data_IF_756212467559
#
_entry.id   IF_756212467559
#
_cell.length_a   1.000
_cell.length_b   1.000
_cell.length_c   1.000
_cell.angle_alpha   90.00
_cell.angle_beta   90.00
_cell.angle_gamma   90.00
#
_symmetry.space_group_name_H-M   'P 1'
#
loop_
_entity.id
_entity.type
_entity.pdbx_description
1 polymer ?
#
# COMPACT_ATOMS: atom_id res chain seq x y z
N UNK A 1 29.93 6.30 -36.55
CA UNK A 1 28.73 6.48 -35.84
C UNK A 1 28.09 5.26 -35.60
N UNK A 2 29.07 3.95 -34.57
CA UNK A 2 28.18 2.87 -34.12
C UNK A 2 26.97 3.13 -33.13
N UNK A 3 25.77 3.10 -34.01
CA UNK A 3 24.29 2.65 -32.83
C UNK A 3 25.18 1.07 -32.27
N UNK A 4 25.27 1.10 -31.20
CA UNK A 4 25.59 -0.03 -30.40
C UNK A 4 24.31 -0.51 -29.61
N UNK A 5 24.18 -1.58 -29.93
CA UNK A 5 22.85 -2.22 -29.51
C UNK A 5 22.07 -2.81 -27.86
N UNK A 6 21.64 -1.13 -27.08
CA UNK A 6 21.45 -1.41 -25.68
C UNK A 6 20.43 -2.66 -25.59
N UNK A 7 20.04 -3.61 -26.42
CA UNK A 7 19.03 -4.22 -26.76
C UNK A 7 17.36 -4.13 -26.61
N UNK A 8 16.25 -4.80 -26.09
CA UNK A 8 14.95 -4.59 -26.35
C UNK A 8 14.45 -3.57 -25.73
N UNK A 9 15.06 -2.49 -24.76
CA UNK A 9 14.88 -1.70 -24.03
C UNK A 9 15.47 0.02 -24.56
N UNK A 10 16.72 -0.62 -24.98
CA UNK A 10 17.69 0.88 -25.43
C UNK A 10 18.26 1.66 -24.17
N UNK A 11 17.84 0.96 -23.07
CA UNK A 11 18.16 1.71 -21.89
C UNK A 11 19.24 1.04 -20.99
N UNK A 12 20.86 1.64 -20.71
CA UNK A 12 21.69 0.88 -19.95
C UNK A 12 21.44 0.82 -18.84
N UNK A 13 20.51 1.32 -17.88
CA UNK A 13 20.20 0.32 -16.42
C UNK A 13 19.33 -0.54 -16.57
N UNK A 14 18.80 -0.95 -17.46
CA UNK A 14 18.16 -1.94 -17.78
C UNK A 14 19.06 -2.81 -18.31
N UNK A 15 20.53 -2.73 -18.95
CA UNK A 15 21.51 -3.50 -19.39
C UNK A 15 21.97 -4.15 -17.75
N UNK A 16 22.06 -3.16 -16.88
CA UNK A 16 23.15 -3.50 -15.69
C UNK A 16 22.11 -4.39 -14.84
N UNK A 17 20.56 -4.17 -14.88
CA UNK A 17 20.14 -5.03 -14.13
C UNK A 17 19.59 -6.44 -14.32
N UNK A 18 19.67 -6.52 -15.58
CA UNK A 18 19.93 -7.69 -16.12
C UNK A 18 20.90 -8.72 -15.81
N UNK A 19 22.64 -8.08 -15.63
CA UNK A 19 23.68 -7.97 -15.69
C UNK A 19 23.56 -8.78 -14.01
N UNK A 20 23.76 -7.97 -13.44
CA UNK A 20 23.26 -8.02 -11.75
C UNK A 20 22.57 -9.05 -11.60
N UNK A 21 21.29 -9.85 -12.15
CA UNK A 21 20.50 -10.66 -11.75
C UNK A 21 21.28 -12.09 -12.59
N UNK A 22 21.82 -11.73 -13.19
CA UNK A 22 23.17 -13.16 -13.85
C UNK A 22 23.92 -13.69 -13.10
N UNK A 23 24.70 -12.22 -12.46
CA UNK A 23 25.59 -12.51 -11.16
C UNK A 23 25.21 -13.01 -9.60
N UNK A 24 24.11 -12.14 -9.67
CA UNK A 24 23.15 -12.60 -8.31
C UNK A 24 22.88 -14.02 -8.27
N UNK A 25 22.50 -14.99 -9.42
CA UNK A 25 22.09 -16.46 -9.74
C UNK A 25 23.33 -17.15 -9.37
N UNK A 26 24.32 -16.61 -9.69
CA UNK A 26 26.08 -17.26 -9.89
C UNK A 26 26.57 -16.86 -8.57
N UNK A 27 25.87 -16.28 -7.57
CA UNK A 27 26.99 -15.77 -6.26
C UNK A 27 27.93 -14.95 -6.37
N UNK A 28 27.88 -14.28 -7.56
CA UNK A 28 28.99 -14.02 -7.98
C UNK A 28 28.94 -12.18 -7.16
N UNK A 29 29.30 -12.09 -5.86
CA UNK A 29 28.59 -10.91 -5.38
C UNK A 29 29.52 -9.67 -5.76
N UNK A 30 30.74 -9.96 -5.70
CA UNK A 30 30.92 -8.44 -6.20
C UNK A 30 30.51 -7.35 -7.41
N UNK A 31 30.71 -8.11 -8.39
CA UNK A 31 29.86 -7.92 -10.05
C UNK A 31 28.66 -7.71 -10.15
N UNK A 32 27.77 -8.42 -9.02
CA UNK A 32 26.51 -8.42 -8.83
C UNK A 32 26.46 -6.82 -7.84
N UNK A 33 27.03 -6.98 -7.60
CA UNK A 33 26.83 -4.90 -6.34
C UNK A 33 27.16 -3.98 -6.84
N UNK A 34 28.50 -4.45 -8.30
CA UNK A 34 29.02 -3.05 -9.17
C UNK A 34 27.59 -3.19 -10.33
N UNK A 35 27.19 -3.89 -10.44
CA UNK A 35 25.81 -3.56 -11.38
C UNK A 35 24.74 -2.80 -10.96
N UNK A 36 24.49 -3.39 -9.54
CA UNK A 36 23.34 -2.76 -9.24
C UNK A 36 23.21 -1.44 -8.64
N UNK A 37 24.82 -1.10 -7.94
CA UNK A 37 24.94 0.19 -8.03
C UNK A 37 24.91 1.33 -8.82
N UNK A 38 25.78 1.13 -9.87
CA UNK A 38 25.44 1.74 -11.24
C UNK A 38 24.55 1.93 -11.63
N UNK A 39 23.65 0.60 -11.62
CA UNK A 39 22.02 0.93 -12.04
C UNK A 39 20.91 2.06 -11.48
N UNK A 40 21.67 1.73 -9.72
CA UNK A 40 20.82 2.94 -9.21
C UNK A 40 21.43 4.10 -9.26
N UNK A 41 22.58 4.48 -9.08
CA UNK A 41 22.95 6.22 -9.41
C UNK A 41 22.46 6.68 -10.50
N UNK A 42 22.60 5.61 -11.45
CA UNK A 42 21.97 6.37 -13.21
C UNK A 42 20.75 6.60 -12.90
N UNK A 43 19.76 6.08 -12.17
CA UNK A 43 18.30 6.27 -11.95
C UNK A 43 17.91 7.17 -11.08
N UNK A 44 18.99 8.19 -10.51
CA UNK A 44 18.85 9.08 -9.77
C UNK A 44 19.57 10.36 -10.29
N UNK A 45 20.02 10.30 -11.97
CA UNK A 45 20.48 11.35 -12.97
C UNK A 45 19.67 11.04 -13.92
N UNK A 46 18.90 10.45 -14.58
CA UNK A 46 17.60 9.90 -15.29
C UNK A 46 16.33 10.70 -15.12
N UNK A 47 16.30 12.07 -15.64
CA UNK A 47 14.70 12.94 -14.89
C UNK A 47 13.57 11.96 -15.76
N UNK A 48 13.60 11.05 -16.79
CA UNK A 48 12.84 9.95 -17.99
C UNK A 48 12.91 8.57 -17.32
N UNK A 49 13.06 8.00 -16.24
CA UNK A 49 13.33 6.87 -15.85
C UNK A 49 12.85 6.54 -13.82
N UNK A 50 11.29 6.37 -14.08
CA UNK A 50 10.82 6.00 -12.63
C UNK A 50 11.09 4.56 -12.33
N UNK A 51 11.92 4.52 -11.56
CA UNK A 51 12.07 3.04 -10.82
C UNK A 51 11.02 3.04 -9.44
N UNK A 52 10.83 2.27 -9.57
CA UNK A 52 9.71 1.91 -8.29
C UNK A 52 10.28 1.66 -6.76
N UNK A 53 9.69 2.12 -5.80
CA UNK A 53 10.46 2.41 -4.44
C UNK A 53 11.42 0.51 -4.46
N UNK A 54 10.07 -0.17 -4.70
CA UNK A 54 10.48 -1.84 -5.10
C UNK A 54 11.75 -2.30 -5.56
N UNK A 55 12.32 -1.32 -6.58
CA UNK A 55 13.58 -1.39 -7.12
C UNK A 55 14.51 -1.29 -6.74
N UNK A 56 14.52 -0.25 -5.76
CA UNK A 56 15.95 0.41 -5.31
C UNK A 56 15.52 0.05 -3.66
N UNK A 57 14.95 -0.96 -3.09
CA UNK A 57 15.03 -2.03 -2.11
C UNK A 57 15.64 -2.85 -2.34
N UNK A 58 15.96 -3.39 -3.76
CA UNK A 58 16.66 -4.78 -4.50
C UNK A 58 17.97 -4.12 -4.62
N UNK A 59 18.67 -3.28 -4.35
CA UNK A 59 20.10 -2.90 -3.61
C UNK A 59 20.81 -3.33 -2.54
N UNK A 60 19.41 -2.84 -1.70
CA UNK A 60 19.89 -3.61 -0.06
C UNK A 60 19.83 -4.89 0.19
N UNK A 61 18.44 -5.37 -0.42
CA UNK A 61 18.20 -6.71 -0.51
C UNK A 61 19.01 -7.84 -0.98
N UNK A 62 19.60 -7.63 -2.10
CA UNK A 62 20.50 -8.34 -2.88
C UNK A 62 21.83 -8.30 -2.16
N UNK A 63 22.50 -7.19 -1.39
CA UNK A 63 23.39 -7.90 -0.32
C UNK A 63 23.45 -8.28 0.97
N UNK A 64 22.40 -7.85 1.81
CA UNK A 64 21.89 -8.99 2.38
C UNK A 64 22.18 -10.27 2.16
N UNK A 65 21.23 -10.65 1.10
CA UNK A 65 21.30 -12.44 0.63
C UNK A 65 22.68 -12.48 0.12
N UNK A 66 23.16 -12.29 -0.42
CA UNK A 66 24.73 -12.16 -0.72
C UNK A 66 25.72 -12.54 0.17
N UNK A 67 25.65 -12.29 1.58
CA UNK A 67 26.08 -12.14 2.76
C UNK A 67 27.05 -11.04 2.88
N UNK A 68 26.61 -9.70 2.39
CA UNK A 68 27.47 -8.29 1.95
C UNK A 68 26.97 -7.13 3.13
N UNK A 69 26.86 -7.41 4.52
CA UNK A 69 25.56 -7.03 5.35
C UNK A 69 26.67 -5.51 5.36
N UNK A 70 27.69 -5.09 5.41
CA UNK A 70 28.36 -4.00 5.34
C UNK A 70 28.01 -2.82 4.18
N UNK A 71 27.46 -3.86 3.30
CA UNK A 71 27.09 -3.45 1.60
C UNK A 71 25.68 -3.04 1.95
N UNK A 72 25.31 -3.65 2.41
CA UNK A 72 23.83 -3.32 2.43
C UNK A 72 23.35 -2.12 3.28
N UNK A 73 24.07 -2.39 4.31
CA UNK A 73 23.93 -0.93 5.52
C UNK A 73 24.37 0.35 4.29
N UNK A 74 25.92 -0.03 3.73
CA UNK A 74 25.83 0.98 2.73
C UNK A 74 24.79 1.65 1.76
N UNK A 75 24.27 1.04 1.18
CA UNK A 75 23.27 1.20 0.23
C UNK A 75 22.15 1.36 1.18
N UNK A 76 21.45 0.99 2.02
CA UNK A 76 20.70 2.00 2.98
C UNK A 76 20.73 3.31 3.47
N UNK A 77 21.83 3.89 3.79
CA UNK A 77 22.08 5.05 4.01
C UNK A 77 21.87 5.63 3.07
N UNK A 78 22.84 5.51 1.75
CA UNK A 78 23.17 6.12 0.33
C UNK A 78 21.06 6.58 -0.12
N UNK A 79 20.29 5.67 0.05
CA UNK A 79 19.00 5.67 -0.59
C UNK A 79 18.19 6.46 0.58
N UNK A 80 18.42 6.74 1.65
CA UNK A 80 17.91 7.23 3.07
C UNK A 80 18.22 8.88 2.74
N UNK A 81 19.95 9.27 2.40
CA UNK A 81 20.63 10.50 2.06
C UNK A 81 20.02 10.62 0.79
N UNK A 82 19.27 10.07 -0.27
CA UNK A 82 18.21 10.42 -1.08
C UNK A 82 16.99 10.81 -1.00
N UNK A 83 16.68 10.55 0.41
CA UNK A 83 15.39 11.27 0.92
C UNK A 83 14.29 9.94 1.31
N UNK A 84 14.88 8.69 0.06
CA UNK A 84 13.89 7.65 0.60
C UNK A 84 14.01 6.97 2.14
N UNK A 85 12.73 6.25 2.47
CA UNK A 85 12.81 5.84 3.72
C UNK A 85 12.12 4.42 3.71
N UNK A 86 12.58 3.54 4.36
CA UNK A 86 12.37 1.95 4.15
C UNK A 86 12.22 1.40 5.54
N UNK A 87 11.21 0.48 5.67
CA UNK A 87 10.46 -0.11 6.88
C UNK A 87 11.46 -1.52 6.76
N UNK A 88 11.75 -1.94 7.89
CA UNK A 88 12.64 -3.19 8.24
C UNK A 88 11.62 -4.40 7.87
N UNK A 89 10.17 -4.14 7.38
CA UNK A 89 9.37 -5.08 6.95
C UNK A 89 9.35 -5.12 5.38
N UNK A 90 9.04 -3.82 4.65
CA UNK A 90 9.90 -4.07 3.30
C UNK A 90 11.13 -4.47 3.05
N UNK A 91 12.06 -4.66 3.56
CA UNK A 91 13.15 -4.91 3.62
C UNK A 91 13.06 -6.60 3.72
N UNK A 92 12.66 -6.78 4.24
CA UNK A 92 12.51 -8.84 4.86
C UNK A 92 11.44 -9.74 4.15
N UNK A 93 9.95 -8.52 2.87
CA UNK A 93 9.62 -9.40 2.77
C UNK A 93 9.87 -10.26 1.73
N UNK A 94 11.04 -9.78 0.94
CA UNK A 94 11.99 -10.44 0.03
C UNK A 94 12.67 -11.51 -0.01
N UNK A 95 13.04 -12.07 1.07
CA UNK A 95 13.45 -13.12 1.93
C UNK A 95 12.72 -14.37 1.51
N UNK A 96 11.42 -14.09 1.17
CA UNK A 96 10.34 -15.29 1.26
C UNK A 96 10.31 -15.43 -0.48
N UNK A 97 9.98 -14.52 -0.99
CA UNK A 97 10.11 -14.38 -2.52
C UNK A 97 10.55 -14.68 -3.56
N UNK A 98 12.13 -14.57 -3.22
CA UNK A 98 13.22 -14.87 -4.00
C UNK A 98 13.22 -16.84 -3.63
N UNK A 99 12.92 -17.23 -2.47
CA UNK A 99 13.03 -18.73 -2.04
C UNK A 99 11.90 -19.49 -2.55
N UNK A 100 10.74 -19.36 -3.54
CA UNK A 100 9.76 -19.37 -3.81
C UNK A 100 10.12 -19.58 -5.47
N UNK A 101 10.87 -18.50 -5.77
CA UNK A 101 11.11 -18.53 -7.37
C UNK A 101 12.21 -19.13 -7.97
N UNK A 102 12.75 -19.82 -6.85
CA UNK A 102 13.90 -20.85 -7.49
C UNK A 102 13.31 -22.03 -7.82
N UNK A 103 11.97 -22.49 -7.20
CA UNK A 103 11.53 -23.95 -7.66
C UNK A 103 10.44 -23.88 -8.66
N UNK A 104 10.41 -23.17 -9.47
CA UNK A 104 9.39 -23.35 -10.14
C UNK A 104 9.17 -22.73 -11.77
N UNK A 105 9.86 -23.13 -13.14
CA UNK A 105 9.77 -22.34 -14.10
C UNK A 105 8.04 -22.11 -14.48
N UNK A 106 7.68 -20.96 -14.64
CA UNK A 106 6.25 -20.67 -14.93
C UNK A 106 5.73 -20.95 -16.24
N UNK A 107 5.46 -22.74 -16.41
CA UNK A 107 4.62 -23.09 -17.31
C UNK A 107 3.58 -22.16 -17.32
N UNK A 108 3.16 -21.04 -18.57
CA UNK A 108 1.89 -20.33 -18.89
C UNK A 108 1.29 -21.39 -19.89
N UNK A 109 0.34 -21.73 -18.70
CA UNK A 109 -0.86 -23.05 -19.26
C UNK A 109 -1.70 -21.47 -19.95
N UNK A 110 -1.70 -21.59 -21.58
CA UNK A 110 -2.95 -20.97 -22.02
C UNK A 110 -3.97 -21.67 -22.11
N UNK A 111 -4.63 -21.46 -21.02
CA UNK A 111 -6.44 -21.64 -20.60
C UNK A 111 -7.62 -21.09 -21.66
N UNK A 112 -8.36 -21.70 -22.41
CA UNK A 112 -8.94 -21.05 -23.34
C UNK A 112 -9.78 -20.22 -22.77
N UNK A 113 -10.48 -19.33 -23.79
CA UNK A 113 -11.83 -18.16 -23.00
C UNK A 113 -12.79 -18.61 -22.37
N UNK A 114 -13.22 -18.94 -21.20
CA UNK A 114 -14.53 -18.89 -20.59
C UNK A 114 -15.21 -17.04 -20.72
N UNK A 115 -16.00 -16.56 -20.88
CA UNK A 115 -16.82 -15.46 -21.09
C UNK A 115 -16.58 -15.24 -19.89
N UNK A 116 -15.62 -13.74 -19.86
CA UNK A 116 -14.82 -13.31 -18.98
C UNK A 116 -15.58 -11.93 -18.68
N UNK A 117 -16.49 -11.97 -18.14
CA UNK A 117 -17.19 -10.80 -17.40
C UNK A 117 -15.97 -9.69 -16.44
N UNK A 118 -16.13 -8.69 -16.98
CA UNK A 118 -15.01 -7.59 -16.35
C UNK A 118 -15.00 -7.25 -14.86
N UNK A 119 -13.70 -6.62 -14.21
CA UNK A 119 -14.19 -6.35 -12.99
C UNK A 119 -14.90 -5.93 -12.44
N UNK A 120 -15.15 -4.55 -13.15
CA UNK A 120 -16.44 -3.55 -12.90
C UNK A 120 -17.58 -3.88 -13.08
N UNK A 121 -17.94 -5.11 -13.79
CA UNK A 121 -19.00 -5.45 -13.77
C UNK A 121 -19.31 -6.68 -12.47
N UNK A 122 -18.65 -7.35 -12.52
CA UNK A 122 -18.43 -8.01 -10.97
C UNK A 122 -18.38 -7.17 -9.64
N UNK A 123 -18.05 -6.01 -9.32
CA UNK A 123 -17.93 -4.81 -8.48
C UNK A 123 -19.62 -4.14 -8.33
N UNK A 124 -19.94 -4.21 -9.48
CA UNK A 124 -21.41 -3.79 -9.65
C UNK A 124 -22.41 -4.85 -9.05
N UNK A 125 -21.59 -6.14 -9.63
CA UNK A 125 -23.17 -7.11 -9.27
C UNK A 125 -22.86 -7.11 -7.67
N UNK A 126 -21.64 -7.21 -7.28
CA UNK A 126 -21.24 -7.12 -5.73
C UNK A 126 -22.39 -6.32 -4.82
N UNK A 127 -22.31 -4.39 -5.12
CA UNK A 127 -22.32 -3.84 -4.38
C UNK A 127 -24.04 -3.74 -4.75
N UNK A 128 -24.38 -4.33 -5.90
CA UNK A 128 -26.08 -4.22 -5.95
C UNK A 128 -26.77 -5.68 -4.75
N UNK A 129 -25.89 -6.64 -4.62
CA UNK A 129 -26.30 -7.72 -3.76
C UNK A 129 -26.00 -7.73 -2.01
N UNK A 130 -25.43 -6.34 -1.69
CA UNK A 130 -24.98 -5.88 -0.17
C UNK A 130 -26.54 -5.49 0.59
N UNK A 131 -26.99 -6.38 1.58
CA UNK A 131 -28.02 -6.01 2.13
C UNK A 131 -27.65 -5.16 3.87
N UNK A 132 -28.45 -4.72 4.23
CA UNK A 132 -28.34 -4.16 5.73
C UNK A 132 -28.18 -5.82 6.73
N UNK A 133 -28.88 -6.70 6.72
CA UNK A 133 -29.21 -8.08 7.01
C UNK A 133 -27.51 -8.36 7.47
N UNK A 134 -26.86 -8.25 5.86
CA UNK A 134 -25.73 -8.88 5.95
C UNK A 134 -24.50 -8.36 7.04
N UNK A 135 -24.83 -7.17 7.20
CA UNK A 135 -24.23 -6.45 8.03
C UNK A 135 -24.63 -6.55 9.39
N UNK A 136 -25.95 -6.41 9.48
CA UNK A 136 -26.10 -6.98 11.27
C UNK A 136 -25.45 -8.20 11.61
N UNK A 137 -24.98 -8.92 10.53
CA UNK A 137 -24.73 -10.68 11.48
C UNK A 137 -23.31 -10.48 11.49
N UNK A 138 -22.10 -9.21 11.16
CA UNK A 138 -21.16 -9.32 12.14
C UNK A 138 -20.46 -8.79 12.54
N UNK A 139 -19.91 -9.48 13.58
CA UNK A 139 -19.15 -9.03 14.72
C UNK A 139 -18.61 -7.76 14.66
N UNK A 140 -19.15 -5.99 13.99
CA UNK A 140 -18.43 -5.36 13.81
C UNK A 140 -18.38 -4.38 15.52
N UNK A 141 -17.13 -3.52 15.53
CA UNK A 141 -17.31 -2.12 16.93
C UNK A 141 -18.64 -1.47 16.09
N UNK A 142 -18.82 -1.32 15.26
CA UNK A 142 -19.99 -0.40 15.13
C UNK A 142 -21.28 -0.95 15.22
N UNK A 143 -22.01 0.41 15.55
CA UNK A 143 -24.15 -0.22 15.67
C UNK A 143 -24.24 -0.51 14.33
N UNK A 144 -24.68 -1.15 14.01
CA UNK A 144 -25.81 -1.37 12.35
C UNK A 144 -27.54 -0.14 12.31
N UNK A 145 -27.24 0.53 12.86
CA UNK A 145 -28.29 1.80 12.86
C UNK A 145 -28.64 2.46 11.56
N UNK A 146 -27.87 2.18 10.45
CA UNK A 146 -28.71 2.82 9.39
C UNK A 146 -28.54 1.77 8.19
N UNK A 147 -28.91 1.81 7.42
CA UNK A 147 -29.19 1.02 6.07
C UNK A 147 -28.23 0.83 5.31
N UNK A 148 -27.86 -0.05 4.43
CA UNK A 148 -26.82 0.04 3.19
C UNK A 148 -27.07 0.87 2.41
N UNK A 149 -26.80 1.85 1.78
CA UNK A 149 -26.88 2.75 0.65
C UNK A 149 -25.43 2.40 -0.26
N UNK A 150 -25.90 2.65 -1.80
CA UNK A 150 -25.33 2.01 -2.51
C UNK A 150 -24.91 3.47 -3.51
N UNK A 151 -23.46 3.39 -4.05
CA UNK A 151 -23.32 4.21 -5.17
C UNK A 151 -23.24 3.67 -6.24
N UNK A 152 -23.70 4.23 -7.34
CA UNK A 152 -23.48 3.02 -8.54
C UNK A 152 -23.97 4.30 -9.29
N UNK A 153 -22.48 4.86 -10.57
CA UNK A 153 -22.79 5.68 -11.41
C UNK A 153 -21.87 5.21 -13.04
N UNK A 154 -22.69 5.43 -13.74
CA UNK A 154 -21.98 4.38 -15.35
C UNK A 154 -20.06 5.04 -15.36
N UNK A 155 -19.16 5.76 -15.09
CA UNK A 155 -18.06 6.36 -14.97
C UNK A 155 -17.75 6.04 -13.37
N UNK A 156 -18.04 5.91 -12.12
CA UNK A 156 -18.12 5.94 -10.83
C UNK A 156 -17.82 4.06 -10.03
N UNK A 157 -16.58 4.60 -9.51
CA UNK A 157 -16.27 3.22 -8.90
C UNK A 157 -17.51 2.63 -7.94
N UNK A 158 -18.35 1.48 -7.78
CA UNK A 158 -19.41 1.29 -7.30
C UNK A 158 -18.83 0.97 -6.37
N UNK A 159 -19.84 1.18 -4.78
CA UNK A 159 -19.24 1.03 -3.62
C UNK A 159 -21.01 0.62 -2.61
N UNK A 160 -20.50 -0.12 -1.97
CA UNK A 160 -21.76 0.10 -0.40
C UNK A 160 -21.86 0.59 0.38
N UNK A 161 -21.99 1.45 1.39
CA UNK A 161 -22.47 2.01 2.12
C UNK A 161 -22.71 2.45 3.52
N UNK A 162 -22.52 2.75 5.21
CA UNK A 162 -23.36 2.81 5.90
C UNK A 162 -22.82 4.49 6.15
N UNK A 163 -24.07 5.12 6.53
CA UNK A 163 -23.49 6.67 7.51
C UNK A 163 -23.03 6.24 9.12
N UNK A 164 -22.30 7.39 9.19
CA UNK A 164 -21.73 7.53 10.75
C UNK A 164 -22.65 8.42 11.48
N UNK A 165 -23.36 7.80 12.18
CA UNK A 165 -24.60 8.63 13.05
C UNK A 165 -24.67 8.29 14.26
N UNK A 166 -24.93 9.02 15.65
CA UNK A 166 -25.00 8.67 17.15
C UNK A 166 -23.74 8.01 17.25
N UNK A 167 -23.88 6.89 18.11
CA UNK A 167 -22.92 6.06 19.14
C UNK A 167 -21.74 6.23 18.28
N UNK A 168 -21.82 5.85 16.69
CA UNK A 168 -21.02 5.67 15.55
C UNK A 168 -19.66 6.56 15.52
N UNK A 169 -20.08 7.41 16.03
CA UNK A 169 -19.32 9.35 16.10
C UNK A 169 -18.41 8.71 16.89
N UNK A 170 -18.67 8.20 18.29
CA UNK A 170 -17.89 8.42 19.37
C UNK A 170 -16.94 6.88 19.10
N UNK A 171 -17.36 5.72 18.31
CA UNK A 171 -16.29 4.70 17.92
C UNK A 171 -15.68 4.96 16.97
N UNK A 172 -16.18 5.79 16.18
CA UNK A 172 -14.98 6.21 15.36
C UNK A 172 -13.65 7.19 15.64
N UNK A 173 -13.92 8.15 16.36
CA UNK A 173 -13.08 8.29 17.40
C UNK A 173 -12.24 7.93 18.06
N UNK A 174 -13.09 7.07 18.46
CA UNK A 174 -11.86 5.77 19.90
C UNK A 174 -10.93 5.20 18.58
N UNK A 175 -11.45 4.37 17.73
CA UNK A 175 -10.55 3.96 16.27
C UNK A 175 -9.62 4.46 15.94
N UNK A 176 -9.83 5.85 15.72
CA UNK A 176 -8.92 6.86 14.96
C UNK A 176 -7.73 7.25 16.43
N UNK A 177 -8.29 7.03 17.53
CA UNK A 177 -7.11 7.63 19.02
C UNK A 177 -6.17 6.63 18.89
N UNK A 178 -6.82 5.31 18.90
CA UNK A 178 -6.08 3.61 18.80
C UNK A 178 -5.05 4.09 17.81
N UNK A 179 -5.55 4.13 16.20
CA UNK A 179 -4.51 4.43 15.59
C UNK A 179 -3.65 5.14 15.52
N UNK A 180 -3.67 6.34 16.06
CA UNK A 180 -2.67 7.61 16.19
C UNK A 180 -1.68 7.51 17.34
N UNK A 181 -2.28 6.07 18.29
CA UNK A 181 -1.08 5.71 19.27
C UNK A 181 -0.16 5.06 18.59
N UNK A 182 -0.75 4.02 17.68
CA UNK A 182 -0.11 3.11 16.47
C UNK A 182 0.82 3.88 16.18
N UNK A 183 0.56 5.01 15.61
CA UNK A 183 1.21 5.96 14.30
C UNK A 183 2.16 6.51 15.01
N UNK A 184 2.55 6.88 16.27
CA UNK A 184 2.82 7.61 16.92
C UNK A 184 4.78 6.74 17.28
N UNK A 185 3.91 5.72 18.03
CA UNK A 185 4.64 4.44 18.31
C UNK A 185 5.47 4.16 17.07
N UNK A 186 5.06 3.64 15.54
CA UNK A 186 5.62 3.41 14.65
C UNK A 186 6.27 3.59 13.95
N UNK A 187 6.25 5.09 13.80
CA UNK A 187 7.20 5.90 13.45
C UNK A 187 8.87 6.99 14.01
N UNK A 188 8.53 6.55 15.33
CA UNK A 188 9.47 6.99 16.29
C UNK A 188 10.81 5.98 15.97
N UNK A 189 11.23 5.18 15.31
CA UNK A 189 12.65 5.23 15.01
C UNK A 189 12.97 5.71 13.54
N UNK A 190 12.26 6.52 13.06
CA UNK A 190 12.48 7.24 11.34
C UNK A 190 12.29 8.84 11.71
N UNK A 191 13.45 9.40 11.84
CA UNK A 191 13.52 10.56 11.92
C UNK A 191 13.49 11.36 10.74
N UNK A 192 13.24 10.61 9.57
CA UNK A 192 13.10 11.61 8.35
C UNK A 192 11.65 11.90 7.92
N UNK A 193 10.90 10.95 8.92
CA UNK A 193 9.01 11.18 9.19
C UNK A 193 9.13 12.12 9.69
N UNK A 194 8.05 12.99 9.62
CA UNK A 194 7.73 14.06 10.80
C UNK A 194 7.11 13.55 12.37
N UNK A 195 7.54 13.37 13.46
CA UNK A 195 7.42 12.86 14.50
C UNK A 195 5.45 13.34 15.06
N UNK A 196 5.11 14.45 14.36
CA UNK A 196 4.04 14.73 14.70
C UNK A 196 2.81 14.21 13.81
N UNK A 197 2.48 13.59 13.16
CA UNK A 197 1.74 13.39 12.29
C UNK A 197 0.46 12.24 12.68
N UNK A 198 -0.47 13.03 12.99
CA UNK A 198 -1.96 12.38 13.74
C UNK A 198 -2.98 12.94 13.25
N UNK A 199 -3.85 11.96 13.07
CA UNK A 199 -5.28 12.36 12.31
C UNK A 199 -5.72 12.85 13.55
N UNK A 200 -6.60 14.53 13.09
CA UNK A 200 -7.07 14.87 13.89
C UNK A 200 -8.45 14.85 14.20
N UNK A 201 -8.83 14.02 15.24
CA UNK A 201 -10.14 13.66 15.62
C UNK A 201 -11.11 14.40 15.77
N UNK A 202 -11.19 15.77 15.92
CA UNK A 202 -12.46 16.81 15.77
C UNK A 202 -12.24 17.35 14.62
N UNK A 203 -11.26 17.23 13.70
CA UNK A 203 -11.65 17.20 11.73
C UNK A 203 -12.16 16.39 11.29
N UNK A 204 -12.77 14.91 11.78
CA UNK A 204 -13.21 13.94 11.05
C UNK A 204 -14.69 14.78 10.51
N UNK A 205 -14.99 14.72 9.22
CA UNK A 205 -15.80 14.88 8.75
C UNK A 205 -16.75 13.80 8.52
N UNK A 206 -17.94 13.81 8.89
CA UNK A 206 -18.82 12.80 8.79
C UNK A 206 -20.10 12.66 7.95
N UNK A 207 -20.55 14.41 7.81
CA UNK A 207 -21.58 14.95 6.60
C UNK A 207 -20.86 15.74 6.25
N UNK A 208 -21.02 15.71 4.53
CA UNK A 208 -20.62 16.88 3.33
C UNK A 208 -21.47 16.65 2.28
N UNK A 209 -22.05 18.03 1.94
CA UNK A 209 -22.38 17.88 1.03
C UNK A 209 -22.14 18.10 -0.61
N UNK A 210 -20.56 18.59 -0.79
CA UNK A 210 -20.03 18.28 -1.64
C UNK A 210 -19.29 16.82 -2.26
N UNK A 211 -17.88 16.81 -1.26
CA UNK A 211 -17.48 15.74 -1.42
C UNK A 211 -16.46 14.94 -0.37
N UNK A 212 -16.50 13.56 -0.19
CA UNK A 212 -15.59 12.92 0.76
C UNK A 212 -16.07 13.23 2.19
N UNK A 213 -16.58 12.06 2.57
CA UNK A 213 -16.44 12.21 3.89
C UNK A 213 -16.70 10.50 4.74
N UNK A 214 -16.26 10.58 5.91
CA UNK A 214 -16.13 9.34 6.77
C UNK A 214 -17.45 8.03 6.87
N UNK A 215 -17.16 6.95 6.34
CA UNK A 215 -18.38 6.27 6.16
C UNK A 215 -17.99 4.50 6.58
N UNK A 216 -18.33 3.64 6.67
CA UNK A 216 -18.53 2.60 7.05
C UNK A 216 -18.66 1.78 5.10
N UNK A 217 -17.48 1.67 4.62
CA UNK A 217 -17.52 0.45 3.50
C UNK A 217 -18.14 -0.99 3.76
N UNK A 218 -19.07 -1.18 2.91
CA UNK A 218 -19.83 -2.40 3.15
C UNK A 218 -19.45 -3.56 1.96
N UNK A 219 -18.88 -4.59 2.31
CA UNK A 219 -18.38 -5.56 1.34
C UNK A 219 -18.23 -6.95 2.18
N UNK A 220 -19.30 -7.70 2.58
CA UNK A 220 -19.34 -8.73 3.29
C UNK A 220 -18.92 -9.96 2.58
N UNK A 221 -19.61 -10.04 1.20
CA UNK A 221 -19.12 -11.12 0.55
C UNK A 221 -18.73 -11.16 -0.99
N UNK A 222 -17.89 -12.13 -1.47
CA UNK A 222 -16.82 -11.84 -2.54
C UNK A 222 -18.00 -12.07 -4.18
N UNK A 223 -17.44 -11.69 -4.96
CA UNK A 223 -18.47 -11.84 -6.39
C UNK A 223 -19.32 -13.15 -6.32
N UNK A 224 -17.88 -14.72 -5.83
CA UNK A 224 -18.75 -15.99 -6.01
C UNK A 224 -19.69 -16.39 -4.72
N UNK A 225 -20.35 -14.92 -3.78
CA UNK A 225 -20.92 -15.09 -2.86
C UNK A 225 -20.06 -15.71 -1.30
N UNK A 226 -18.68 -15.77 -1.39
CA UNK A 226 -18.29 -16.67 -0.34
C UNK A 226 -17.78 -15.18 0.63
N UNK A 227 -18.32 -15.65 2.12
CA UNK A 227 -17.80 -14.42 3.06
C UNK A 227 -16.56 -13.67 2.60
N UNK A 228 -16.43 -12.14 2.40
CA UNK A 228 -14.92 -11.33 2.49
C UNK A 228 -14.10 -11.81 3.75
N UNK A 229 -12.72 -11.48 2.55
CA UNK A 229 -11.80 -11.94 4.25
C UNK A 229 -11.50 -10.25 4.96
N UNK A 230 -12.17 -9.34 3.97
CA UNK A 230 -12.87 -7.65 4.85
C UNK A 230 -14.00 -7.76 4.60
N UNK A 231 -14.82 -8.20 5.74
CA UNK A 231 -16.23 -8.04 5.41
C UNK A 231 -16.50 -6.08 5.00
N UNK A 232 -15.52 -5.40 6.06
CA UNK A 232 -16.23 -4.06 6.14
C UNK A 232 -14.65 -2.91 6.58
N UNK A 233 -14.71 -1.55 6.38
CA UNK A 233 -14.02 -0.93 5.98
C UNK A 233 -14.12 0.43 7.09
N UNK A 234 -13.45 1.24 7.30
CA UNK A 234 -13.72 2.42 7.58
C UNK A 234 -13.19 3.06 7.01
N UNK A 235 -14.09 3.67 5.95
CA UNK A 235 -13.17 4.98 5.48
C UNK A 235 -13.16 6.15 6.35
N UNK A 236 -12.06 6.67 6.52
CA UNK A 236 -12.26 8.70 7.48
C UNK A 236 -11.52 9.30 6.59
N UNK A 237 -11.81 10.32 6.88
CA UNK A 237 -11.19 11.88 5.97
C UNK A 237 -11.91 12.97 7.13
N UNK A 238 -10.87 13.57 7.20
CA UNK A 238 -10.91 15.28 7.21
C UNK A 238 -11.21 15.95 6.26
N UNK A 239 -12.03 17.14 5.78
CA UNK A 239 -12.01 18.02 4.97
C UNK A 239 -11.61 17.95 3.55
N UNK A 240 -12.08 16.97 2.69
CA UNK A 240 -10.71 16.64 1.39
C UNK A 240 -11.33 18.02 0.80
N UNK A 241 -12.01 19.36 0.52
CA UNK A 241 -12.12 20.30 -0.17
C UNK A 241 -10.68 21.02 0.12
N UNK A 242 -9.85 20.77 1.03
CA UNK A 242 -8.74 21.62 1.41
C UNK A 242 -7.54 21.03 0.68
N UNK A 243 -7.66 20.84 -0.37
CA UNK A 243 -6.49 20.09 -1.23
C UNK A 243 -5.44 20.62 -1.03
N UNK A 244 -4.52 19.37 -0.74
CA UNK A 244 -2.92 19.45 -0.32
C UNK A 244 -3.00 19.64 0.84
N UNK A 245 -3.85 19.61 1.74
CA UNK A 245 -3.97 19.74 3.28
C UNK A 245 -5.14 18.64 4.06
N UNK A 246 -4.89 17.32 3.14
CA UNK A 246 -6.11 16.37 4.12
C UNK A 246 -5.09 15.32 4.99
N UNK A 247 -6.12 14.77 5.99
CA UNK A 247 -5.79 13.71 6.48
C UNK A 247 -6.58 12.68 6.04
N UNK A 248 -6.74 11.07 5.46
CA UNK A 248 -7.64 10.65 5.35
C UNK A 248 -6.83 8.80 5.31
N UNK A 249 -7.61 8.05 5.08
CA UNK A 249 -7.52 6.84 5.11
C UNK A 249 -8.45 5.40 5.43
N UNK A 250 -8.01 4.55 5.08
CA UNK A 250 -9.10 3.33 5.52
C UNK A 250 -8.56 1.93 6.35
N UNK A 251 -9.45 2.00 7.31
CA UNK A 251 -9.18 0.79 7.90
C UNK A 251 -9.92 -0.27 7.71
N UNK A 252 -9.33 -1.55 7.51
CA UNK A 252 -10.21 -2.78 7.01
C UNK A 252 -9.92 -3.66 8.27
N UNK A 253 -11.64 -4.43 8.35
CA UNK A 253 -11.67 -4.88 9.31
C UNK A 253 -11.66 -6.41 9.51
N UNK A 254 -11.27 -7.58 10.03
CA UNK A 254 -11.37 -9.11 10.12
C UNK A 254 -12.94 -9.23 10.47
N UNK A 255 -13.61 -10.76 10.20
CA UNK A 255 -14.75 -11.11 10.78
C UNK A 255 -14.94 -10.77 12.21
N UNK A 256 -13.96 -10.68 12.74
CA UNK A 256 -14.15 -10.46 14.43
C UNK A 256 -14.01 -9.39 14.74
N UNK A 257 -13.87 -8.16 13.82
CA UNK A 257 -14.26 -6.98 14.45
C UNK A 257 -13.03 -6.80 14.62
N UNK A 258 -11.99 -7.04 14.70
CA UNK A 258 -10.08 -6.28 14.79
C UNK A 258 -9.64 -5.81 12.96
N UNK A 259 -8.70 -4.81 13.23
CA UNK A 259 -8.54 -4.19 12.27
C UNK A 259 -6.99 -5.42 11.94
N UNK A 260 -7.64 -5.72 10.59
CA UNK A 260 -6.40 -6.81 9.63
C UNK A 260 -5.56 -5.77 8.69
N UNK A 261 -6.02 -4.75 8.22
CA UNK A 261 -4.93 -3.68 7.26
C UNK A 261 -5.20 -2.38 7.38
N UNK A 262 -4.33 -1.39 7.83
CA UNK A 262 -5.07 -0.12 7.44
C UNK A 262 -3.77 0.70 6.49
N UNK A 263 -4.28 1.72 5.87
CA UNK A 263 -3.29 2.77 5.22
C UNK A 263 -4.22 4.49 5.21
N UNK A 264 -3.05 4.82 5.88
CA UNK A 264 -3.39 6.35 6.42
C UNK A 264 -2.42 7.35 5.33
N UNK A 265 -3.32 8.27 5.21
CA UNK A 265 -2.72 9.57 4.02
C UNK A 265 -2.38 10.83 4.95
N UNK A 266 -1.48 11.56 4.63
CA UNK A 266 -1.41 12.68 5.48
C UNK A 266 -0.61 12.98 4.46
N UNK A 267 -1.19 14.32 3.92
CA UNK A 267 -1.29 15.55 2.56
C UNK A 267 -0.74 16.65 3.63
N UNK A 268 0.20 17.49 3.20
CA UNK A 268 0.79 18.75 3.98
C UNK A 268 1.47 19.58 2.89
N UNK A 269 0.90 20.38 2.13
CA UNK A 269 0.80 21.43 1.47
C UNK A 269 1.65 20.04 0.02
N UNK A 270 0.47 19.42 -0.45
CA UNK A 270 0.80 18.58 -1.64
C UNK A 270 1.96 17.78 -1.35
N UNK A 271 2.80 17.69 -0.22
CA UNK A 271 3.55 16.44 -0.16
C UNK A 271 2.75 15.06 1.02
N UNK A 272 3.15 14.24 0.40
CA UNK A 272 2.61 13.20 1.08
C UNK A 272 3.30 12.08 2.13
N UNK A 273 2.56 11.74 3.01
CA UNK A 273 3.48 10.66 3.80
C UNK A 273 1.82 9.47 3.95
N UNK A 274 2.75 8.18 3.45
CA UNK A 274 1.48 6.97 3.44
C UNK A 274 1.86 5.84 4.12
N UNK A 275 1.15 5.35 5.31
CA UNK A 275 1.36 4.92 6.74
C UNK A 275 0.86 3.32 5.94
N UNK A 276 1.29 2.51 6.35
CA UNK A 276 0.81 0.74 5.91
C UNK A 276 0.94 0.21 6.54
N UNK A 277 -0.23 -0.84 7.45
CA UNK A 277 0.01 -1.36 7.95
C UNK A 277 -1.05 -2.86 7.96
N UNK A 278 -0.36 -3.76 8.45
CA UNK A 278 -1.15 -5.47 8.26
C UNK A 278 -1.06 -5.96 9.61
N UNK A 279 -1.77 -6.67 9.89
CA UNK A 279 -1.73 -7.42 10.98
C UNK A 279 -0.78 -8.62 10.80
N UNK A 280 -0.22 -8.62 11.54
CA UNK A 280 1.38 -9.72 11.26
C UNK A 280 1.63 -10.43 13.32
N UNK A 281 1.47 -11.79 13.01
CA UNK A 281 1.41 -12.46 14.69
C UNK A 281 0.83 -11.83 15.73
N UNK A 282 -0.80 -11.61 15.19
CA UNK A 282 -1.49 -10.75 16.22
C UNK A 282 -1.31 -9.56 16.42
N UNK A 283 -0.62 -8.22 15.71
CA UNK A 283 -0.27 -7.20 16.67
C UNK A 283 -0.53 -6.47 14.34
N UNK A 284 -1.21 -5.36 14.75
CA UNK A 284 -1.14 -4.09 13.45
C UNK A 284 0.21 -3.81 13.42
N UNK A 285 0.74 -3.75 12.72
CA UNK A 285 2.34 -3.28 12.13
C UNK A 285 2.65 -2.38 11.14
N UNK A 286 3.15 -1.67 11.49
CA UNK A 286 3.69 -0.73 10.01
C UNK A 286 5.06 -1.55 9.23
N UNK A 287 4.39 -1.69 8.09
CA UNK A 287 4.98 -2.22 7.09
C UNK A 287 5.22 -1.54 5.76
N UNK A 288 5.05 -0.41 5.72
CA UNK A 288 5.34 0.63 4.56
C UNK A 288 5.16 1.91 4.32
N UNK A 289 6.30 2.36 4.21
CA UNK A 289 5.82 4.23 3.93
C UNK A 289 5.78 4.13 2.04
N UNK A 290 4.24 4.81 1.30
CA UNK A 290 4.89 5.83 0.89
C UNK A 290 4.85 7.27 0.61
N UNK A 291 6.07 7.50 -0.37
CA UNK A 291 6.14 9.32 -0.24
C UNK A 291 6.15 10.17 -1.34
N UNK A 292 5.28 10.97 -1.11
CA UNK A 292 4.61 12.21 -2.41
C UNK A 292 5.72 13.22 -2.35
N UNK A 293 6.56 13.71 -2.59
CA UNK A 293 7.46 14.92 -3.07
C UNK A 293 7.31 15.82 -4.24
N UNK A 294 6.70 16.92 -4.84
CA UNK A 294 6.96 17.58 -5.84
C UNK A 294 8.75 17.74 -6.09
N UNK A 295 9.13 17.20 -7.51
CA UNK A 295 9.49 17.26 -8.05
C UNK A 295 10.41 18.50 -7.83
N UNK A 296 11.51 18.68 -7.79
CA UNK A 296 12.04 20.03 -7.81
C UNK A 296 12.83 20.99 -8.85
#
# INVERSE_FOLDING_TARGET
MGHDNYGVTGLLDYVLRMKAGAFYNRKEKELCSACLWKATEMMFCDSLCSWSKQDYIRLIYWHMDLGMDDEAERAKKYLENKGMIFTEHEIRERKYASSMQSKNPVQRKHEKPKDKMSQIEKEHIMVKNVTTDDMQKLNMPFVCNTEVKKYIREEGHPFAYMEILGENISIVKAEIKKMNVLIKESIKAYSSIPQDLRIPENEIVFQSQNYGYTRIMCTPKTFTGRPSKYPYSLFFCTDLSKSGNTRHGELYYGKDGTIQKATVYFWENSNGFFLNFKMIDGKLTFTGLGQNKPEW
#
